data_IF_919300250160
#
_entry.id   IF_919300250160
#
_cell.length_a   1.000
_cell.length_b   1.000
_cell.length_c   1.000
_cell.angle_alpha   90.00
_cell.angle_beta   90.00
_cell.angle_gamma   90.00
#
_symmetry.space_group_name_H-M   'P 1'
#
loop_
_entity.id
_entity.type
_entity.pdbx_description
1 polymer ?
#
# COMPACT_ATOMS: atom_id res chain seq x y z
N UNK A 1 -17.54 16.07 -9.50
CA UNK A 1 -17.23 15.37 -9.23
C UNK A 1 -17.88 14.38 -9.43
N UNK A 2 -17.12 12.58 -9.62
CA UNK A 2 -18.16 11.66 -10.10
C UNK A 2 -18.49 10.94 -8.71
N UNK A 3 -19.64 10.27 -8.33
CA UNK A 3 -19.81 9.21 -8.00
C UNK A 3 -18.86 8.59 -7.06
N UNK A 4 -18.56 8.52 -5.74
CA UNK A 4 -17.51 7.81 -5.08
C UNK A 4 -18.48 6.17 -5.04
N UNK A 5 -17.86 5.47 -6.02
CA UNK A 5 -18.09 4.19 -6.03
C UNK A 5 -17.67 3.58 -4.66
N UNK A 6 -18.53 4.17 -3.50
CA UNK A 6 -17.73 2.77 -2.08
C UNK A 6 -17.64 1.33 -2.56
N UNK A 7 -16.02 1.38 -2.67
CA UNK A 7 -15.71 -0.10 -3.41
C UNK A 7 -16.30 -0.99 -2.09
N UNK A 8 -16.22 -2.47 -2.44
CA UNK A 8 -16.50 -3.99 -1.33
C UNK A 8 -16.13 -3.60 -0.11
N UNK A 9 -14.97 -3.19 0.40
CA UNK A 9 -14.28 -2.83 1.83
C UNK A 9 -15.07 -1.60 2.40
N UNK A 10 -15.46 -0.68 1.78
CA UNK A 10 -16.23 0.52 2.31
C UNK A 10 -17.64 -0.03 2.52
N UNK A 11 -18.47 -0.93 1.36
CA UNK A 11 -19.74 -1.25 1.59
C UNK A 11 -20.04 -2.16 3.30
N UNK A 12 -19.07 -2.85 3.03
CA UNK A 12 -18.76 -3.75 4.37
C UNK A 12 -18.26 -3.16 5.79
N UNK A 13 -17.39 -2.31 5.49
CA UNK A 13 -16.68 -1.99 6.86
C UNK A 13 -16.30 -0.16 7.18
N UNK A 14 -17.31 0.25 6.41
CA UNK A 14 -17.29 1.98 6.03
C UNK A 14 -15.47 2.33 6.66
N UNK A 15 -15.76 3.76 6.50
CA UNK A 15 -14.63 4.42 7.00
C UNK A 15 -13.53 3.97 7.67
N UNK A 16 -14.10 3.21 8.95
CA UNK A 16 -13.24 3.02 9.74
C UNK A 16 -12.56 1.88 9.73
N UNK A 17 -13.13 0.70 9.47
CA UNK A 17 -13.02 -0.46 10.23
C UNK A 17 -12.02 -1.50 9.27
N UNK A 18 -12.02 -1.09 7.99
CA UNK A 18 -10.72 -1.85 6.86
C UNK A 18 -9.67 -2.12 7.08
N UNK A 19 -9.02 -0.85 8.21
CA UNK A 19 -7.75 -0.75 8.67
C UNK A 19 -7.74 -1.14 9.93
N UNK A 20 -8.47 -1.66 10.78
CA UNK A 20 -8.76 -1.76 11.66
C UNK A 20 -9.12 -3.11 12.43
N UNK A 21 -9.92 -3.75 11.56
CA UNK A 21 -10.43 -5.51 11.85
C UNK A 21 -10.28 -6.45 11.20
N UNK A 22 -9.59 -7.58 12.25
CA UNK A 22 -8.86 -8.98 11.78
C UNK A 22 -9.67 -9.23 10.36
N UNK A 23 -11.14 -9.58 10.17
CA UNK A 23 -12.16 -9.87 9.40
C UNK A 23 -11.79 -9.05 7.54
N UNK A 24 -11.77 -7.58 8.29
CA UNK A 24 -11.41 -6.86 6.74
C UNK A 24 -9.58 -7.24 6.92
N UNK A 25 -8.33 -7.46 7.02
CA UNK A 25 -7.66 -7.82 6.80
C UNK A 25 -7.28 -9.40 5.39
N UNK A 26 -7.78 -10.07 6.82
CA UNK A 26 -7.76 -11.39 5.74
C UNK A 26 -8.62 -11.52 4.48
N UNK A 27 -9.65 -10.79 4.64
CA UNK A 27 -10.89 -10.19 3.16
C UNK A 27 -9.72 -9.75 2.46
N UNK A 28 -8.87 -8.69 2.65
CA UNK A 28 -7.62 -7.95 1.91
C UNK A 28 -7.10 -9.03 1.12
N UNK A 29 -6.46 -10.13 2.35
CA UNK A 29 -5.15 -11.10 2.53
C UNK A 29 -5.49 -12.21 1.01
N UNK A 30 -7.08 -12.68 1.50
CA UNK A 30 -7.17 -13.48 0.51
C UNK A 30 -7.24 -12.82 -0.97
N UNK A 31 -7.54 -11.47 -1.30
CA UNK A 31 -7.55 -10.34 -2.58
C UNK A 31 -6.10 -10.73 -2.87
N UNK A 32 -4.82 -10.54 -1.94
CA UNK A 32 -3.62 -10.32 -2.41
C UNK A 32 -3.28 -11.30 -3.12
N UNK A 33 -3.78 -12.62 -1.85
CA UNK A 33 -3.29 -14.33 -2.82
C UNK A 33 -4.23 -14.57 -4.39
N UNK A 34 -5.08 -13.79 -4.35
CA UNK A 34 -5.89 -14.19 -5.78
C UNK A 34 -5.29 -13.22 -6.77
N UNK A 35 -4.85 -12.29 -6.61
CA UNK A 35 -3.54 -11.07 -7.61
C UNK A 35 -2.42 -11.91 -7.83
N UNK A 36 -1.88 -12.25 -6.61
CA UNK A 36 -0.29 -13.35 -6.89
C UNK A 36 -0.28 -14.50 -7.21
N UNK A 37 -1.18 -14.94 -7.20
CA UNK A 37 -1.28 -16.11 -7.88
C UNK A 37 -2.20 -16.22 -9.17
N UNK A 38 -2.42 -15.02 -9.69
CA UNK A 38 -3.16 -15.07 -10.67
C UNK A 38 -1.85 -15.60 -12.20
N UNK A 39 -2.64 -16.64 -12.91
CA UNK A 39 -1.92 -16.53 -14.21
C UNK A 39 -2.10 -15.81 -15.69
N UNK A 40 -1.28 -14.85 -15.68
CA UNK A 40 -1.08 -13.99 -17.14
C UNK A 40 -1.98 -14.67 -17.45
N UNK A 41 -3.29 -14.51 -19.00
CA UNK A 41 -4.30 -14.98 -19.57
C UNK A 41 -3.14 -15.27 -20.66
N UNK A 42 -2.27 -14.26 -21.45
CA UNK A 42 -1.54 -14.30 -22.54
C UNK A 42 -0.07 -14.78 -22.14
N UNK A 43 0.56 -14.40 -21.05
CA UNK A 43 1.73 -14.68 -20.60
C UNK A 43 1.81 -16.17 -20.23
N UNK A 44 0.52 -16.70 -19.91
CA UNK A 44 0.90 -17.92 -19.10
C UNK A 44 1.93 -18.10 -17.78
N UNK A 45 2.25 -17.01 -17.29
CA UNK A 45 3.41 -16.32 -16.24
C UNK A 45 2.47 -16.57 -14.84
N UNK A 46 2.46 -16.68 -13.57
CA UNK A 46 2.11 -16.46 -12.35
C UNK A 46 2.71 -15.35 -11.88
N UNK A 47 1.92 -14.12 -11.87
CA UNK A 47 2.56 -12.99 -11.19
C UNK A 47 2.87 -12.91 -10.27
N UNK A 48 3.10 -13.82 -9.13
CA UNK A 48 4.08 -13.90 -7.88
C UNK A 48 5.58 -14.15 -7.96
N UNK A 49 5.62 -15.18 -9.80
CA UNK A 49 6.53 -15.67 -9.87
C UNK A 49 6.95 -14.91 -11.53
N UNK A 50 6.91 -13.29 -11.33
CA UNK A 50 7.25 -12.88 -12.90
C UNK A 50 8.29 -11.84 -12.54
N UNK A 51 9.65 -11.64 -11.80
CA UNK A 51 10.00 -10.72 -12.05
C UNK A 51 10.86 -9.71 -13.01
N UNK A 52 10.83 -10.27 -14.22
CA UNK A 52 11.26 -9.90 -15.76
C UNK A 52 10.42 -8.93 -15.86
N UNK A 53 8.92 -8.57 -15.10
CA UNK A 53 7.83 -7.80 -16.11
C UNK A 53 7.24 -7.11 -14.66
N UNK A 54 7.24 -7.86 -13.72
CA UNK A 54 6.43 -6.97 -12.44
C UNK A 54 7.58 -6.36 -11.71
N UNK A 55 8.04 -5.04 -11.46
CA UNK A 55 8.89 -4.28 -10.88
C UNK A 55 8.32 -4.74 -9.32
N UNK A 56 7.02 -4.20 -9.26
CA UNK A 56 6.66 -4.19 -7.50
C UNK A 56 5.17 -4.08 -7.53
N UNK A 57 4.76 -4.97 -6.12
CA UNK A 57 3.31 -4.93 -5.87
C UNK A 57 3.36 -3.63 -5.17
N UNK A 58 2.37 -2.54 -5.64
CA UNK A 58 2.20 -1.43 -4.37
C UNK A 58 0.98 -2.24 -3.82
N UNK A 59 1.09 -2.10 -2.22
CA UNK A 59 0.35 -2.56 -1.23
C UNK A 59 -1.42 -2.26 -1.49
N UNK A 60 -1.61 -1.25 -1.70
CA UNK A 60 -3.02 -0.50 -1.91
C UNK A 60 -2.10 1.07 -2.40
N UNK A 61 -2.74 2.27 -3.60
CA UNK A 61 -3.10 3.21 -3.60
C UNK A 61 -3.22 4.18 -2.63
N UNK A 62 -2.60 5.16 -2.08
CA UNK A 62 -3.15 6.03 -0.74
C UNK A 62 -3.53 5.39 0.33
N UNK A 63 -3.07 4.36 1.02
CA UNK A 63 -3.26 3.75 1.69
C UNK A 63 -4.31 4.98 3.51
N UNK A 64 -4.94 5.40 3.38
CA UNK A 64 -5.50 6.48 4.43
C UNK A 64 -5.99 5.25 5.71
N UNK A 65 -4.95 5.10 6.67
CA UNK A 65 -5.27 4.43 7.58
C UNK A 65 -5.93 5.63 8.45
N UNK A 66 -7.34 5.09 8.81
CA UNK A 66 -8.47 5.90 8.96
C UNK A 66 -9.07 7.16 9.38
N UNK A 67 -8.17 8.20 9.50
CA UNK A 67 -7.82 9.51 9.56
C UNK A 67 -6.46 9.35 10.10
N UNK A 68 -6.02 11.12 9.57
CA UNK A 68 -4.40 11.37 9.88
C UNK A 68 -4.06 10.83 11.30
N UNK A 69 -5.22 11.04 12.32
CA UNK A 69 -4.62 10.80 13.20
C UNK A 69 -4.32 9.18 13.68
N UNK A 70 -4.78 8.18 12.99
CA UNK A 70 -4.13 6.67 12.85
C UNK A 70 -3.41 6.68 12.44
N UNK A 71 -3.13 7.20 11.65
CA UNK A 71 -1.72 7.05 10.63
C UNK A 71 -0.52 7.63 11.91
N UNK A 72 -0.77 8.70 12.38
CA UNK A 72 0.07 9.51 13.56
C UNK A 72 0.83 8.87 14.81
N UNK A 73 -0.27 7.63 14.78
CA UNK A 73 -0.23 6.69 15.81
C UNK A 73 0.60 5.51 15.69
N UNK A 74 0.77 5.61 14.49
CA UNK A 74 2.37 4.49 14.18
C UNK A 74 1.61 3.13 13.53
N UNK A 75 0.31 3.27 12.95
CA UNK A 75 -0.05 1.85 12.38
C UNK A 75 -0.42 1.00 13.16
N UNK A 76 -1.18 1.26 14.40
CA UNK A 76 -1.26 0.07 15.64
C UNK A 76 -2.06 -1.31 15.38
N UNK A 77 -2.70 -1.14 14.47
CA UNK A 77 -2.73 -2.53 13.91
C UNK A 77 -2.15 -3.26 13.13
N UNK A 78 -0.86 -2.83 13.11
CA UNK A 78 0.18 -3.66 11.89
C UNK A 78 -0.78 -3.58 10.18
N UNK A 79 -1.37 -2.98 10.12
CA UNK A 79 -1.97 -3.23 8.78
C UNK A 79 -1.02 -3.12 7.77
N UNK A 80 -0.15 -2.52 7.53
CA UNK A 80 0.83 -2.17 6.56
C UNK A 80 1.72 -3.47 6.48
N UNK A 81 2.47 -3.14 7.50
CA UNK A 81 3.27 -4.33 7.27
C UNK A 81 3.07 -5.67 7.44
N UNK A 82 2.01 -6.13 8.12
CA UNK A 82 0.86 -7.81 8.30
C UNK A 82 0.69 -7.92 6.98
N UNK A 83 0.18 -6.94 5.65
CA UNK A 83 -0.23 -6.62 4.66
C UNK A 83 1.23 -7.31 3.29
N UNK A 84 2.16 -6.78 3.95
CA UNK A 84 3.89 -6.76 3.46
C UNK A 84 3.99 -8.23 3.88
N UNK A 85 3.90 -8.56 4.40
CA UNK A 85 4.36 -9.86 5.04
C UNK A 85 3.67 -11.12 4.60
N UNK A 86 1.84 -10.74 4.81
CA UNK A 86 1.16 -11.71 3.89
C UNK A 86 1.49 -12.14 2.48
N UNK A 87 2.03 -11.08 1.83
CA UNK A 87 2.31 -11.26 0.57
C UNK A 87 3.90 -12.33 0.06
N UNK A 88 5.01 -11.79 1.03
CA UNK A 88 6.19 -12.32 1.50
C UNK A 88 5.88 -14.15 1.89
N UNK A 89 4.76 -14.22 2.71
CA UNK A 89 4.15 -15.42 2.92
C UNK A 89 3.84 -16.38 1.79
N UNK A 90 3.33 -15.66 1.08
CA UNK A 90 2.27 -16.58 0.01
C UNK A 90 3.32 -16.49 -1.26
N UNK A 91 4.47 -16.25 -0.98
CA UNK A 91 5.68 -16.42 -2.03
C UNK A 91 5.66 -15.96 -3.50
N UNK A 92 5.68 -14.80 -2.62
CA UNK A 92 6.18 -13.41 -3.83
C UNK A 92 7.48 -13.41 -3.85
N UNK A 93 8.09 -13.48 -5.06
CA UNK A 93 9.66 -13.88 -5.36
C UNK A 93 10.04 -12.65 -5.00
N UNK A 94 11.41 -12.41 -4.53
CA UNK A 94 11.76 -11.92 -3.45
C UNK A 94 12.94 -10.63 -4.52
N UNK A 95 12.71 -10.67 -5.54
CA UNK A 95 13.04 -10.34 -6.35
C UNK A 95 11.83 -8.61 -7.12
N UNK A 96 10.70 -9.36 -6.84
CA UNK A 96 9.26 -8.32 -6.85
C UNK A 96 9.58 -7.88 -5.69
N UNK A 97 9.50 -6.08 -5.81
CA UNK A 97 9.47 -5.05 -4.26
C UNK A 97 7.86 -5.38 -4.00
N UNK A 98 7.98 -5.34 -2.68
CA UNK A 98 6.35 -5.09 -2.12
C UNK A 98 6.77 -3.40 -1.76
N UNK A 99 5.75 -2.18 -2.13
CA UNK A 99 5.82 -1.19 -2.36
C UNK A 99 4.51 -0.70 -1.14
N UNK A 100 4.42 0.29 -0.68
CA UNK A 100 3.79 0.96 -0.33
C UNK A 100 2.75 2.31 -0.84
N UNK A 101 2.72 2.12 -1.70
CA UNK A 101 1.70 2.69 -2.58
C UNK A 101 1.24 4.18 -2.11
N UNK A 102 1.71 4.99 -1.11
CA UNK A 102 1.75 6.64 -0.68
C UNK A 102 0.78 6.60 0.24
N UNK A 103 1.69 5.82 1.79
CA UNK A 103 0.59 5.90 3.01
C UNK A 103 0.35 7.26 3.41
N UNK A 104 -0.80 7.65 3.55
CA UNK A 104 -1.26 8.74 3.91
C UNK A 104 -1.49 9.59 2.76
N UNK A 105 -1.50 9.03 1.67
CA UNK A 105 -1.66 10.06 0.41
C UNK A 105 -0.30 11.03 0.73
N UNK A 106 -0.78 12.18 0.40
CA UNK A 106 -0.10 13.59 0.50
C UNK A 106 1.26 13.31 1.45
N UNK A 107 2.37 13.74 1.32
CA UNK A 107 3.35 13.64 2.76
C UNK A 107 3.34 14.06 3.59
N UNK A 108 2.55 15.66 3.12
CA UNK A 108 2.06 16.49 4.43
C UNK A 108 1.13 15.72 5.44
N UNK A 109 0.90 15.03 5.60
CA UNK A 109 0.08 14.15 6.44
C UNK A 109 0.84 13.60 7.62
N UNK A 110 2.20 13.71 6.94
CA UNK A 110 3.23 12.49 8.28
C UNK A 110 3.02 11.39 8.40
N UNK A 111 2.33 10.50 7.02
CA UNK A 111 2.52 8.93 7.59
C UNK A 111 3.38 8.77 6.84
N UNK A 112 4.13 8.92 5.64
CA UNK A 112 4.76 8.57 4.27
C UNK A 112 5.93 7.13 5.07
N UNK A 113 6.66 7.77 6.33
CA UNK A 113 7.82 7.06 6.70
C UNK A 113 7.72 7.12 8.70
N UNK A 114 6.44 6.52 8.66
CA UNK A 114 6.05 5.83 9.76
C UNK A 114 7.17 4.54 10.36
N UNK A 115 7.67 4.72 11.82
CA UNK A 115 8.67 3.94 12.02
C UNK A 115 7.65 2.16 11.89
N UNK A 116 6.84 1.96 11.40
CA UNK A 116 5.78 0.54 11.26
C UNK A 116 6.22 0.31 9.85
N UNK A 117 5.98 1.46 9.20
CA UNK A 117 6.95 0.94 7.73
C UNK A 117 8.40 0.89 7.58
N UNK A 118 8.82 1.66 7.93
CA UNK A 118 10.47 2.11 7.25
C UNK A 118 11.04 1.08 7.92
N UNK A 119 10.70 0.14 9.25
CA UNK A 119 11.58 -0.89 10.24
C UNK A 119 10.55 -2.22 10.14
N UNK A 120 10.01 -2.27 8.47
CA UNK A 120 9.32 -3.53 8.35
C UNK A 120 10.19 -4.53 6.99
N UNK A 121 10.73 -5.00 7.97
CA UNK A 121 11.41 -5.89 6.60
C UNK A 121 10.65 -6.84 5.55
N UNK A 122 9.35 -6.57 5.31
CA UNK A 122 8.54 -6.96 4.25
C UNK A 122 8.28 -5.96 3.41
N UNK A 123 8.81 -4.87 3.53
CA UNK A 123 8.62 -3.79 2.41
C UNK A 123 9.59 -3.50 2.27
N UNK A 124 10.13 -2.93 0.77
CA UNK A 124 11.24 -2.83 0.12
C UNK A 124 11.24 -1.84 -0.76
N UNK A 125 9.98 -0.71 -0.81
CA UNK A 125 9.74 0.15 -1.61
C UNK A 125 9.42 1.40 -0.57
N UNK A 126 9.62 2.47 -0.03
CA UNK A 126 8.84 3.99 0.01
C UNK A 126 8.30 4.27 -0.58
N UNK A 127 6.79 4.38 -0.86
CA UNK A 127 6.03 5.03 -1.84
C UNK A 127 5.78 6.24 -1.65
N UNK A 128 6.44 7.98 -2.08
CA UNK A 128 5.74 9.06 -1.78
C UNK A 128 5.04 9.94 -2.72
N UNK A 129 3.86 10.35 -2.02
CA UNK A 129 3.10 11.01 -2.88
C UNK A 129 2.59 12.40 -2.73
N UNK A 130 2.77 13.44 -3.41
CA UNK A 130 2.53 14.63 -3.04
C UNK A 130 1.72 15.80 -4.24
N UNK A 131 0.95 16.67 -4.25
CA UNK A 131 0.24 17.02 -4.67
C UNK A 131 0.80 18.45 -5.11
N UNK A 132 2.10 18.60 -5.87
CA UNK A 132 2.40 20.35 -5.83
C UNK A 132 1.94 20.51 -6.90
N UNK A 133 0.46 21.16 -7.01
CA UNK A 133 -0.15 21.59 -8.28
C UNK A 133 0.36 22.26 -9.32
N UNK A 134 1.72 21.88 -9.59
CA UNK A 134 2.58 22.47 -11.13
C UNK A 134 3.37 21.12 -11.64
N UNK A 135 4.08 20.89 -12.41
CA UNK A 135 5.23 19.64 -12.85
C UNK A 135 6.51 20.09 -12.33
N UNK A 136 6.77 20.83 -11.72
CA UNK A 136 8.03 21.62 -11.78
C UNK A 136 8.11 21.81 -10.51
N UNK A 137 7.37 22.18 -9.22
CA UNK A 137 7.41 22.32 -7.99
C UNK A 137 7.95 20.82 -7.13
N UNK A 138 7.82 19.98 -7.75
CA UNK A 138 8.14 18.26 -7.56
C UNK A 138 10.19 18.50 -6.74
N UNK A 139 10.63 18.82 -8.22
CA UNK A 139 12.53 18.69 -8.13
C UNK A 139 12.88 19.57 -7.20
N UNK A 140 12.31 20.85 -7.26
CA UNK A 140 12.82 22.25 -6.86
C UNK A 140 12.79 22.14 -5.38
N UNK A 141 11.49 21.21 -4.90
CA UNK A 141 11.15 21.61 -3.45
C UNK A 141 10.86 20.22 -2.80
N UNK A 142 11.62 19.13 -3.32
CA UNK A 142 11.57 17.69 -2.63
C UNK A 142 12.80 17.80 -1.44
N UNK A 143 14.02 18.51 -1.55
CA UNK A 143 14.56 18.83 -0.31
C UNK A 143 14.23 19.04 0.83
N UNK A 144 12.96 19.85 0.66
CA UNK A 144 12.65 20.36 2.00
C UNK A 144 10.93 19.86 2.45
N UNK A 145 10.68 18.83 1.54
CA UNK A 145 9.72 17.69 2.06
C UNK A 145 10.04 16.44 2.40
N UNK A 146 11.10 15.84 2.12
CA UNK A 146 11.66 14.85 2.44
C UNK A 146 12.89 15.27 3.35
N UNK A 147 12.91 15.15 4.40
CA UNK A 147 13.80 15.25 5.38
C UNK A 147 14.29 14.22 6.53
#
# INVERSE_FOLDING_TARGET
MGKASWDAYWARWGAGYFYQKQEAFDTYDARLSYILNYKGKYSGKVWKNWPQVIFSFNIQNEPMTPGPSQCQNGDPAGWMCGRARHMRIAGLESRILVSTGGLGGDISHGCTFLPAVTQCDAISAISIQRYASVPGQWSTNMPNWIK
#
